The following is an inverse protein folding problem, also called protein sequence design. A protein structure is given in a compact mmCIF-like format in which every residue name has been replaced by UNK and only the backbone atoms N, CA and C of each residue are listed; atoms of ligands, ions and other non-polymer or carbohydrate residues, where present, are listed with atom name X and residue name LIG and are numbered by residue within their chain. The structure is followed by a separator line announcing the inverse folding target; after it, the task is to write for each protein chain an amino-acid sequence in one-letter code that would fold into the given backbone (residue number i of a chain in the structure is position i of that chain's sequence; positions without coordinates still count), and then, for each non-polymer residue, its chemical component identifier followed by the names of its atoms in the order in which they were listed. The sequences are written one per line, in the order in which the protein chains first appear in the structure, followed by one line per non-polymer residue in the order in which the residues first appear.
data_IF_861105336998
#
_entry.id   IF_861105336998
#
_cell.length_a   1.000
_cell.length_b   1.000
_cell.length_c   1.000
_cell.angle_alpha   90.00
_cell.angle_beta   90.00
_cell.angle_gamma   90.00
#
_symmetry.space_group_name_H-M   'P 1'
#
loop_
_entity.id
_entity.type
_entity.pdbx_description
1 polymer ?
#
# COMPACT_ATOMS: atom_id res chain seq x y z
N UNK A 1 2.48 0.98 -14.60
CA UNK A 1 2.73 0.84 -13.24
C UNK A 1 1.51 0.45 -12.45
N UNK A 2 1.51 -0.20 -11.63
CA UNK A 2 0.26 -0.99 -11.35
C UNK A 2 -0.06 -0.07 -9.71
N UNK A 3 -0.98 0.51 -9.62
CA UNK A 3 -1.22 1.29 -8.03
C UNK A 3 -2.33 0.43 -7.16
N UNK A 4 -1.84 -0.29 -6.16
CA UNK A 4 -3.00 -1.30 -5.36
C UNK A 4 -3.21 -0.62 -3.98
N UNK A 5 -4.49 -0.33 -4.14
CA UNK A 5 -5.43 0.32 -2.80
C UNK A 5 -5.75 -0.30 -1.67
N UNK A 6 -4.86 -0.90 -0.85
CA UNK A 6 -5.48 -1.61 0.29
C UNK A 6 -6.38 -0.86 1.51
N UNK A 7 -7.62 -0.89 1.76
CA UNK A 7 -8.08 -0.73 2.73
C UNK A 7 -8.92 -1.73 4.06
N UNK A 8 -8.33 -1.00 4.96
CA UNK A 8 -8.92 -2.11 6.27
C UNK A 8 -9.67 -1.13 7.22
N UNK A 9 -11.14 -1.56 6.91
CA UNK A 9 -12.24 -0.74 8.13
C UNK A 9 -11.90 -0.96 9.67
N UNK A 10 -11.33 0.02 9.92
CA UNK A 10 -10.29 -0.06 11.35
C UNK A 10 -10.96 1.63 11.82
N UNK A 11 -11.20 1.90 13.15
CA UNK A 11 -11.15 2.99 13.75
C UNK A 11 -9.68 3.74 13.49
N UNK A 12 -9.40 5.58 13.35
CA UNK A 12 -8.41 5.87 13.03
C UNK A 12 -7.34 6.04 13.74
N UNK A 13 -6.03 5.45 13.98
CA UNK A 13 -5.10 5.63 15.19
C UNK A 13 -4.90 6.68 15.64
N UNK A 14 -4.20 6.92 16.46
CA UNK A 14 -3.77 8.12 17.01
C UNK A 14 -2.53 8.65 16.38
N UNK A 15 -2.02 10.02 16.35
CA UNK A 15 -1.11 10.13 15.04
C UNK A 15 0.36 9.39 15.52
N UNK A 16 0.33 9.51 17.05
CA UNK A 16 2.25 8.79 17.53
C UNK A 16 2.04 6.88 17.36
N UNK A 17 0.83 6.91 17.45
CA UNK A 17 0.37 5.33 17.55
C UNK A 17 0.59 4.69 16.16
N UNK A 18 0.13 5.33 14.99
CA UNK A 18 -0.04 5.32 13.83
C UNK A 18 1.87 5.31 13.25
N UNK A 19 2.41 6.58 13.58
CA UNK A 19 3.69 6.98 12.94
C UNK A 19 4.91 5.50 13.76
N UNK A 20 3.99 4.86 15.03
CA UNK A 20 4.66 3.96 15.79
C UNK A 20 4.44 2.75 14.89
N UNK A 21 3.63 2.21 14.65
CA UNK A 21 3.00 0.85 14.17
C UNK A 21 3.69 0.76 12.85
N UNK A 22 3.35 1.85 12.34
CA UNK A 22 3.97 2.41 10.37
C UNK A 22 5.34 2.35 10.20
N UNK A 23 6.31 2.76 11.22
CA UNK A 23 7.33 2.53 11.17
C UNK A 23 8.53 1.52 11.45
N UNK A 24 7.61 0.79 12.33
CA UNK A 24 8.16 -0.79 12.86
C UNK A 24 7.31 -1.35 11.53
N UNK A 25 6.31 -1.58 10.55
CA UNK A 25 6.80 -2.26 9.66
C UNK A 25 7.58 -2.16 8.77
N UNK A 26 7.76 -0.91 8.66
CA UNK A 26 8.27 -0.06 7.28
C UNK A 26 9.87 -1.27 6.34
N UNK A 27 10.30 -1.98 7.74
CA UNK A 27 11.35 -2.72 7.07
C UNK A 27 10.49 -4.02 6.07
N UNK A 28 9.46 -4.67 6.05
CA UNK A 28 9.20 -5.84 5.87
C UNK A 28 8.83 -5.32 4.21
N UNK A 29 8.33 -3.52 3.93
CA UNK A 29 8.02 -3.63 2.64
C UNK A 29 9.36 -2.93 1.86
N UNK A 30 10.31 -1.92 2.46
CA UNK A 30 11.43 -1.59 2.08
C UNK A 30 12.48 -3.30 1.22
N UNK A 31 12.33 -4.33 2.04
CA UNK A 31 12.50 -5.75 1.53
C UNK A 31 11.92 -6.27 0.29
N UNK A 32 10.50 -5.51 -0.09
CA UNK A 32 10.50 -5.93 -1.27
C UNK A 32 10.50 -5.06 -2.82
N UNK A 33 11.44 -3.74 -2.28
CA UNK A 33 12.24 -3.19 -3.38
C UNK A 33 12.58 -4.22 -4.73
N UNK A 34 13.61 -4.77 -4.44
CA UNK A 34 13.88 -6.37 -5.50
C UNK A 34 12.50 -7.54 -5.74
N UNK A 35 11.62 -7.07 -5.42
CA UNK A 35 10.17 -8.03 -5.56
C UNK A 35 9.48 -6.77 -6.46
N UNK A 36 9.73 -5.77 -6.73
CA UNK A 36 8.73 -5.08 -7.89
C UNK A 36 8.23 -3.98 -6.74
N UNK A 37 8.21 -3.80 -6.26
CA UNK A 37 7.35 -2.81 -4.87
C UNK A 37 8.24 -1.38 -5.34
N UNK A 38 7.94 -0.04 -5.38
CA UNK A 38 8.50 1.06 -5.75
C UNK A 38 8.07 1.81 -4.52
N UNK A 39 7.05 1.77 -3.94
CA UNK A 39 6.72 2.79 -3.10
C UNK A 39 5.59 2.75 -2.58
N UNK A 40 5.49 2.73 -1.16
CA UNK A 40 4.42 2.14 -0.06
C UNK A 40 3.78 3.86 0.31
N UNK A 41 2.73 4.31 0.44
CA UNK A 41 2.36 5.45 1.16
C UNK A 41 0.97 4.23 2.64
N UNK A 42 1.59 4.99 3.39
CA UNK A 42 0.10 4.20 4.83
C UNK A 42 -0.71 5.00 4.85
N UNK A 43 -2.04 4.83 5.48
CA UNK A 43 -2.97 5.61 5.12
C UNK A 43 -3.84 5.73 6.60
N UNK A 44 -4.21 6.55 7.31
CA UNK A 44 -4.91 6.70 8.14
C UNK A 44 -5.67 7.59 8.47
N UNK A 45 -7.05 7.72 8.23
CA UNK A 45 -8.01 8.16 8.46
C UNK A 45 -10.02 7.42 8.82
N UNK A 46 -10.73 8.66 8.27
CA UNK A 46 -12.09 8.09 9.18
C UNK A 46 -12.51 6.58 8.74
N UNK A 47 -12.21 6.30 7.24
CA UNK A 47 -12.54 5.54 6.54
C UNK A 47 -11.29 4.21 6.80
N UNK A 48 -10.62 4.18 7.71
CA UNK A 48 -10.34 3.17 8.17
C UNK A 48 -8.37 3.28 7.58
N UNK A 49 -7.65 2.20 7.72
CA UNK A 49 -6.23 2.46 7.52
C UNK A 49 -6.13 1.64 6.37
N UNK A 50 -4.79 0.88 5.92
CA UNK A 50 -4.32 0.60 4.83
C UNK A 50 -2.80 1.50 4.16
N UNK A 51 -2.80 0.90 2.99
CA UNK A 51 -1.75 1.79 2.31
C UNK A 51 -2.34 1.72 0.63
N UNK A 52 -1.28 2.70 0.41
CA UNK A 52 -1.39 2.78 -1.44
C UNK A 52 0.03 2.37 -1.78
N UNK A 53 -0.06 1.48 -2.49
CA UNK A 53 1.27 0.43 -3.20
C UNK A 53 1.60 0.86 -4.35
N UNK A 54 3.25 0.97 -4.73
CA UNK A 54 2.90 1.32 -6.53
C UNK A 54 4.53 0.36 -6.58
N UNK A 55 3.82 -0.53 -7.85
CA UNK A 55 4.40 -1.92 -7.97
C UNK A 55 4.34 -1.63 -9.62
N UNK A 56 5.53 -2.23 -9.94
CA UNK A 56 6.02 -2.83 -11.51
C UNK A 56 5.46 -2.98 -12.40
N UNK A 57 4.83 -4.25 -11.82
CA UNK A 57 3.45 -5.00 -12.55
C UNK A 57 2.68 -5.58 -11.80
N UNK A 58 1.51 -5.94 -12.16
CA UNK A 58 0.59 -6.33 -11.92
C UNK A 58 0.64 -8.08 -11.20
N UNK A 59 1.30 -8.75 -11.73
CA UNK A 59 2.00 -9.77 -10.94
C UNK A 59 2.89 -9.78 -9.61
N UNK A 60 3.92 -9.06 -9.89
CA UNK A 60 4.39 -8.50 -8.86
C UNK A 60 3.55 -8.27 -7.71
N UNK A 61 2.95 -7.66 -7.59
CA UNK A 61 1.55 -7.12 -6.53
C UNK A 61 0.93 -8.27 -6.28
N UNK A 62 0.33 -9.54 -7.02
CA UNK A 62 -0.84 -10.64 -6.61
C UNK A 62 0.55 -11.64 -5.75
N UNK A 63 1.95 -11.83 -6.45
CA UNK A 63 2.31 -12.43 -5.67
C UNK A 63 2.46 -11.64 -4.54
N UNK A 64 2.82 -10.83 -4.15
CA UNK A 64 2.57 -10.33 -2.19
C UNK A 64 1.07 -10.01 -1.86
N UNK A 65 -0.34 -10.07 -2.60
CA UNK A 65 -1.49 -10.40 -1.93
C UNK A 65 -2.19 -11.50 -1.70
N UNK A 66 -1.37 -12.40 -1.07
CA UNK A 66 -1.76 -13.72 -0.78
C UNK A 66 -3.13 -14.15 -0.35
N UNK A 67 -4.31 -15.16 -0.44
CA UNK A 67 -5.29 -15.13 0.82
C UNK A 67 -4.40 -15.34 1.72
N UNK A 68 -3.15 -16.35 2.08
CA UNK A 68 -2.45 -16.26 3.34
C UNK A 68 -2.87 -14.95 4.17
N UNK A 69 -2.16 -13.98 3.64
CA UNK A 69 -1.84 -12.40 3.81
C UNK A 69 -3.12 -11.47 4.31
N UNK A 70 -4.25 -11.97 3.56
CA UNK A 70 -5.51 -11.34 4.02
C UNK A 70 -5.75 -11.67 4.86
N UNK A 71 -5.78 -13.66 5.33
CA UNK A 71 -6.28 -13.71 6.33
C UNK A 71 -5.44 -13.22 7.43
N UNK A 72 -4.23 -13.13 7.60
CA UNK A 72 -3.01 -13.14 8.80
C UNK A 72 -3.77 -11.34 9.23
N UNK A 73 -3.66 -10.58 7.90
CA UNK A 73 -4.38 -9.39 8.42
C UNK A 73 -5.84 -8.80 8.72
N UNK A 74 -6.66 -9.77 8.70
CA UNK A 74 -7.82 -10.10 8.90
C UNK A 74 -7.66 -10.37 10.81
N UNK A 75 -6.83 -11.27 11.25
CA UNK A 75 -6.83 -11.94 12.20
C UNK A 75 -6.13 -10.39 12.94
N UNK A 76 -4.86 -9.95 12.43
CA UNK A 76 -4.25 -8.58 13.32
C UNK A 76 -5.11 -7.44 13.52
N UNK A 77 -5.90 -7.46 12.88
CA UNK A 77 -6.69 -5.95 12.60
C UNK A 77 -8.54 -6.14 13.04
N UNK A 78 -8.79 -7.49 13.15
CA UNK A 78 -10.51 -7.51 13.45
C UNK A 78 -11.17 -7.20 12.30
N UNK A 79 -10.45 -7.21 10.88
CA UNK A 79 -10.96 -6.24 9.74
C UNK A 79 -11.23 -7.47 8.41
N UNK A 80 -11.36 -7.32 7.52
CA UNK A 80 -11.10 -8.01 6.12
C UNK A 80 -10.81 -6.72 5.43
N UNK A 81 -9.27 -6.68 4.94
CA UNK A 81 -8.69 -6.26 3.62
C UNK A 81 -9.45 -5.87 2.44
N UNK A 82 -9.24 -4.87 2.17
CA UNK A 82 -10.10 -4.79 0.67
C UNK A 82 -8.93 -4.53 -0.39
N UNK A 83 -8.56 -4.72 -1.66
CA UNK A 83 -7.85 -4.71 -2.17
C UNK A 83 -8.76 -3.95 -4.02
N UNK A 84 -7.95 -2.89 -4.61
CA UNK A 84 -7.92 -2.83 -5.80
C UNK A 84 -7.08 -2.08 -6.47
N UNK A 85 -7.05 -2.80 -8.00
CA UNK A 85 -6.06 -2.33 -8.82
C UNK A 85 -6.54 -1.21 -9.40
N UNK A 86 -5.50 -0.43 -9.60
CA UNK A 86 -5.23 0.70 -11.11
C UNK A 86 -3.77 0.39 -12.52
N UNK A 87 -4.35 0.40 -12.83
CA UNK A 87 -3.27 1.10 -14.05
C UNK A 87 -2.84 2.18 -13.76
N UNK A 88 -1.58 2.62 -13.78
CA UNK A 88 -0.96 4.70 -13.52
C UNK A 88 -0.13 4.47 -14.93
N UNK A 89 -0.70 5.49 -16.07
CA UNK A 89 -0.10 5.54 -17.25
C UNK A 89 0.70 6.51 -16.75
N UNK A 90 -0.28 7.54 -15.91
CA UNK A 90 0.31 8.86 -16.49
C UNK A 90 0.41 9.62 -15.06
N UNK A 91 1.37 10.25 -14.86
CA UNK A 91 1.77 10.74 -13.21
C UNK A 91 1.99 12.58 -13.72
N UNK A 92 1.68 12.95 -12.67
CA UNK A 92 2.03 14.66 -12.71
C UNK A 92 2.63 14.81 -11.47
N UNK A 93 3.80 15.08 -11.14
CA UNK A 93 4.64 15.00 -10.08
C UNK A 93 4.80 16.60 -10.35
N UNK A 94 4.33 17.56 -9.10
CA UNK A 94 4.68 18.95 -8.88
C UNK A 94 5.32 18.87 -8.38
N UNK A 95 6.26 18.12 -7.43
CA UNK A 95 7.44 18.27 -6.60
C UNK A 95 8.59 18.23 -7.54
N UNK A 96 8.74 17.32 -8.48
CA UNK A 96 9.37 17.59 -9.22
C UNK A 96 9.35 18.34 -10.80
N UNK A 97 8.70 18.76 -11.08
CA UNK A 97 7.62 19.50 -11.98
C UNK A 97 7.56 18.53 -13.52
N UNK A 98 7.85 17.11 -13.34
CA UNK A 98 7.42 16.17 -14.26
C UNK A 98 6.21 15.88 -14.70
N UNK A 99 5.68 15.69 -15.78
CA UNK A 99 4.37 15.00 -15.99
C UNK A 99 5.45 13.64 -17.32
N UNK A 100 4.92 12.12 -16.19
CA UNK A 100 5.68 10.76 -16.68
C UNK A 100 4.50 10.04 -17.14
N UNK A 101 5.47 9.65 -18.45
CA UNK A 101 3.94 8.73 -19.39
C UNK A 101 4.52 7.65 -19.15
N UNK A 102 3.93 6.49 -18.88
CA UNK A 102 4.48 4.86 -19.35
C UNK A 102 3.59 4.20 -19.86
N UNK A 103 4.08 3.89 -20.59
CA UNK A 103 3.23 2.89 -21.85
C UNK A 103 3.21 1.30 -21.94
#
# INVERSE_FOLDING_TARGET
MIIAVVQIPMSPRPRAAAIAAQTRSAPTYRALADKGLLRKDYLNGDAGGGGVYYWNSKAEAEAWYTPERFKKAKEAFGAEPSITYYDSYVTVDNETGQTIVRD
#
